data_IF_285348830430
#
_entry.id   IF_285348830430
#
_cell.length_a   1.000
_cell.length_b   1.000
_cell.length_c   1.000
_cell.angle_alpha   90.00
_cell.angle_beta   90.00
_cell.angle_gamma   90.00
#
_symmetry.space_group_name_H-M   'P 1'
#
loop_
_entity.id
_entity.type
_entity.pdbx_description
1 polymer ?
#
# COMPACT_ATOMS: atom_id res chain seq x y z
N UNK A 1 22.79 -86.47 -9.22
CA UNK A 1 24.01 -86.53 -10.22
C UNK A 1 24.29 -84.87 -10.21
N UNK A 2 25.08 -84.60 -9.41
CA UNK A 2 26.93 -84.26 -9.70
C UNK A 2 26.80 -82.56 -9.21
N UNK A 3 27.40 -81.67 -8.14
CA UNK A 3 28.41 -81.57 -7.45
C UNK A 3 29.57 -81.86 -8.28
N UNK A 4 30.59 -81.10 -7.85
CA UNK A 4 31.54 -80.79 -6.90
C UNK A 4 32.73 -81.24 -8.13
N UNK A 5 34.19 -80.49 -8.14
CA UNK A 5 34.74 -79.35 -6.72
C UNK A 5 36.15 -79.35 -8.14
N UNK A 6 36.79 -78.51 -7.11
CA UNK A 6 38.21 -78.32 -6.66
C UNK A 6 38.56 -76.33 -7.04
N UNK A 7 38.22 -75.83 -5.79
CA UNK A 7 39.58 -75.99 -4.76
C UNK A 7 40.81 -75.87 -5.28
N UNK A 8 41.44 -74.60 -5.45
CA UNK A 8 42.04 -73.40 -4.46
C UNK A 8 43.82 -73.43 -4.79
N UNK A 9 44.86 -72.44 -4.83
CA UNK A 9 44.90 -71.82 -3.49
C UNK A 9 45.07 -70.83 -3.25
N UNK A 10 45.47 -69.85 -2.44
CA UNK A 10 45.22 -68.81 -2.05
C UNK A 10 46.80 -68.06 -1.37
N UNK A 11 47.06 -66.80 -1.62
CA UNK A 11 47.39 -65.89 -0.16
C UNK A 11 48.79 -64.82 -0.32
N UNK A 12 48.69 -63.45 -0.74
CA UNK A 12 49.46 -62.71 -0.40
C UNK A 12 51.38 -62.69 -1.05
N UNK A 13 51.26 -61.72 -0.52
CA UNK A 13 51.78 -60.20 0.10
C UNK A 13 51.67 -59.14 -0.40
N UNK A 14 52.26 -57.64 0.28
CA UNK A 14 52.21 -56.33 -0.08
C UNK A 14 51.79 -55.55 -0.82
N UNK A 15 50.75 -55.37 -0.38
CA UNK A 15 50.04 -53.58 -0.75
C UNK A 15 50.89 -52.61 0.14
N UNK A 16 52.14 -52.56 0.34
CA UNK A 16 52.57 -51.93 1.23
C UNK A 16 53.90 -51.15 0.19
N UNK A 17 53.94 -50.72 -1.21
CA UNK A 17 54.33 -50.15 -1.58
C UNK A 17 54.19 -48.48 -2.08
N UNK A 18 52.96 -48.46 -1.96
CA UNK A 18 52.39 -46.95 -2.02
C UNK A 18 51.96 -46.32 -0.84
N UNK A 19 52.58 -47.09 -0.01
CA UNK A 19 52.62 -46.08 1.42
C UNK A 19 54.04 -45.47 1.67
N UNK A 20 54.67 -44.96 1.20
CA UNK A 20 56.24 -45.07 1.43
C UNK A 20 57.08 -43.72 0.41
N UNK A 21 55.99 -43.52 -0.75
CA UNK A 21 56.72 -42.10 -1.57
C UNK A 21 55.81 -41.25 -1.22
N UNK A 22 54.83 -41.06 -0.38
CA UNK A 22 53.88 -39.63 -0.50
C UNK A 22 53.71 -38.99 0.78
N UNK A 23 54.94 -39.09 1.63
CA UNK A 23 54.82 -39.00 3.05
C UNK A 23 56.40 -37.74 3.67
N UNK A 24 56.56 -37.40 2.15
CA UNK A 24 57.62 -36.44 2.57
C UNK A 24 58.21 -35.15 1.87
N UNK A 25 56.96 -34.63 1.13
CA UNK A 25 57.27 -33.06 -0.23
C UNK A 25 55.91 -32.91 -0.49
N UNK A 26 54.85 -32.62 0.24
CA UNK A 26 53.54 -31.31 0.14
C UNK A 26 53.97 -31.00 1.66
N UNK A 27 54.25 -30.02 1.73
CA UNK A 27 54.60 -29.01 2.91
C UNK A 27 53.98 -27.86 2.90
N UNK A 28 52.54 -27.80 3.86
CA UNK A 28 51.98 -26.40 4.15
C UNK A 28 51.37 -25.34 3.16
N UNK A 29 50.49 -25.82 2.33
CA UNK A 29 49.20 -24.37 2.50
C UNK A 29 47.98 -24.90 1.98
N UNK A 30 47.32 -25.82 2.14
CA UNK A 30 45.65 -25.66 1.77
C UNK A 30 44.49 -25.69 2.80
N UNK A 31 43.67 -24.60 2.61
CA UNK A 31 42.43 -24.15 3.42
C UNK A 31 41.56 -25.67 2.99
N UNK A 32 40.70 -25.65 4.33
CA UNK A 32 40.23 -27.16 4.21
C UNK A 32 38.90 -26.58 3.67
N UNK A 33 38.96 -27.82 2.46
CA UNK A 33 37.62 -28.19 1.81
C UNK A 33 36.56 -29.59 2.50
N UNK A 34 35.81 -29.50 3.57
CA UNK A 34 35.19 -30.12 4.12
C UNK A 34 33.98 -30.45 3.27
N UNK A 35 34.08 -32.06 3.01
CA UNK A 35 33.27 -32.98 2.28
C UNK A 35 32.26 -33.08 3.75
N UNK A 36 31.20 -33.11 3.41
CA UNK A 36 29.88 -32.95 4.31
C UNK A 36 29.30 -34.69 3.84
N UNK A 37 29.32 -35.44 5.05
CA UNK A 37 28.90 -36.90 5.00
C UNK A 37 27.19 -36.77 4.10
N UNK A 38 27.35 -38.25 3.60
CA UNK A 38 25.64 -38.48 3.04
C UNK A 38 24.76 -38.53 4.28
N UNK A 39 23.94 -37.51 3.67
CA UNK A 39 23.13 -36.57 4.94
C UNK A 39 21.87 -38.38 5.20
N UNK A 40 22.02 -38.58 7.15
CA UNK A 40 21.00 -39.21 7.18
C UNK A 40 19.84 -38.92 7.21
N UNK A 41 18.52 -39.63 7.21
CA UNK A 41 17.32 -39.23 7.36
C UNK A 41 16.44 -38.41 8.09
N UNK A 42 16.75 -36.89 7.73
CA UNK A 42 16.13 -35.48 8.44
C UNK A 42 14.93 -36.50 9.56
N UNK A 43 15.71 -36.28 10.72
CA UNK A 43 14.05 -36.91 12.07
C UNK A 43 12.61 -36.12 11.57
N UNK A 44 11.59 -36.86 11.36
CA UNK A 44 10.15 -36.67 11.20
C UNK A 44 9.88 -35.32 12.11
N UNK A 45 9.92 -35.11 13.35
CA UNK A 45 9.64 -33.93 14.21
C UNK A 45 10.57 -32.42 13.62
N UNK A 46 11.78 -32.95 13.09
CA UNK A 46 12.07 -31.95 11.81
C UNK A 46 11.82 -31.24 10.87
N UNK A 47 11.55 -32.36 9.92
CA UNK A 47 10.75 -32.59 8.76
C UNK A 47 9.59 -31.94 8.83
N UNK A 48 8.65 -32.01 10.00
CA UNK A 48 7.51 -31.69 10.45
C UNK A 48 7.46 -30.18 10.55
N UNK A 49 8.91 -29.93 11.20
CA UNK A 49 8.84 -28.25 11.56
C UNK A 49 9.19 -27.44 10.63
N UNK A 50 10.06 -28.22 9.24
CA UNK A 50 10.58 -27.65 8.54
C UNK A 50 9.13 -27.59 7.34
N UNK A 51 8.35 -28.37 7.47
CA UNK A 51 7.42 -28.16 6.80
C UNK A 51 6.41 -27.11 7.50
N UNK A 52 6.05 -27.09 8.94
CA UNK A 52 5.56 -25.97 9.10
C UNK A 52 6.28 -24.41 8.68
N UNK A 53 7.39 -24.92 8.85
CA UNK A 53 8.13 -23.59 8.38
C UNK A 53 7.84 -23.01 7.22
N UNK A 54 7.86 -24.07 6.21
CA UNK A 54 7.68 -23.74 4.59
C UNK A 54 6.15 -23.74 4.69
N UNK A 55 5.05 -24.59 5.50
CA UNK A 55 3.91 -24.33 5.22
C UNK A 55 3.40 -22.83 5.90
N UNK A 56 4.38 -22.20 6.57
CA UNK A 56 4.29 -20.75 7.30
C UNK A 56 4.78 -19.85 6.14
N UNK A 57 5.62 -20.19 5.19
CA UNK A 57 6.74 -19.32 4.03
C UNK A 57 5.51 -19.88 2.70
N UNK A 58 4.18 -20.34 3.01
CA UNK A 58 3.60 -20.50 2.16
C UNK A 58 1.84 -20.38 1.68
N UNK A 59 1.74 -19.55 3.42
CA UNK A 59 0.06 -19.05 3.40
C UNK A 59 0.15 -17.55 3.68
N UNK A 60 1.23 -17.06 3.52
CA UNK A 60 1.12 -15.14 3.93
C UNK A 60 0.40 -14.32 2.45
N UNK A 61 -0.70 -14.15 2.64
CA UNK A 61 -1.58 -12.72 1.88
C UNK A 61 -1.12 -11.55 2.22
N UNK A 62 -1.24 -10.73 1.00
CA UNK A 62 -1.18 -9.67 1.59
C UNK A 62 -3.00 -9.14 1.59
N UNK A 63 -3.09 -8.53 2.20
CA UNK A 63 -4.88 -8.29 2.76
C UNK A 63 -4.86 -6.71 2.54
N UNK A 64 -5.31 -5.91 1.20
CA UNK A 64 -5.88 -4.58 1.56
C UNK A 64 -6.76 -4.06 1.27
N UNK A 65 -6.99 -3.39 2.40
CA UNK A 65 -8.56 -2.73 2.68
C UNK A 65 -8.53 -1.13 2.11
N UNK A 66 -9.69 -0.98 1.80
CA UNK A 66 -9.71 0.24 1.77
C UNK A 66 -10.14 1.20 3.45
N UNK A 67 -10.25 2.15 3.43
CA UNK A 67 -10.29 3.19 4.52
C UNK A 67 -11.96 3.32 4.79
N UNK A 68 -12.11 4.30 3.49
CA UNK A 68 -13.77 5.61 4.19
C UNK A 68 -14.57 4.74 2.98
N UNK A 69 -15.81 4.15 3.29
CA UNK A 69 -17.01 3.60 2.97
C UNK A 69 -16.36 1.86 2.79
N UNK A 70 -15.24 1.13 3.81
CA UNK A 70 -14.86 -0.10 3.61
C UNK A 70 -14.51 -0.02 4.95
N UNK A 71 -13.25 0.24 5.76
CA UNK A 71 -13.11 -0.31 6.79
C UNK A 71 -14.17 0.94 7.85
N UNK A 72 -14.23 2.15 7.28
CA UNK A 72 -14.58 2.96 9.02
C UNK A 72 -16.44 2.96 8.28
N UNK A 73 -17.11 2.52 9.29
CA UNK A 73 -18.41 2.48 9.39
C UNK A 73 -18.67 4.64 9.35
N UNK A 74 -20.39 4.39 9.35
CA UNK A 74 -20.53 5.59 9.69
C UNK A 74 -20.70 6.65 9.78
N UNK A 75 -20.07 6.75 11.28
CA UNK A 75 -19.92 7.49 11.93
C UNK A 75 -18.16 7.88 11.77
N UNK A 76 -17.46 7.28 10.84
CA UNK A 76 -15.79 7.29 10.65
C UNK A 76 -15.11 6.52 11.30
N UNK A 77 -15.20 5.24 12.21
CA UNK A 77 -14.41 4.50 13.16
C UNK A 77 -14.58 3.47 12.52
N UNK A 78 -13.38 2.76 13.30
CA UNK A 78 -12.89 1.16 12.88
C UNK A 78 -14.10 0.54 14.26
N UNK A 79 -14.62 -0.38 13.95
CA UNK A 79 -15.89 -1.17 14.82
C UNK A 79 -14.58 -2.01 15.99
N UNK A 80 -14.78 -2.59 16.91
CA UNK A 80 -14.46 -4.22 17.31
C UNK A 80 -14.38 -4.80 16.78
N UNK A 81 -15.40 -5.35 15.83
CA UNK A 81 -15.56 -6.58 15.59
C UNK A 81 -14.37 -6.55 14.02
N UNK A 82 -14.46 -4.91 13.38
CA UNK A 82 -13.55 -5.23 12.50
C UNK A 82 -12.14 -5.59 12.53
N UNK A 83 -12.01 -4.98 13.78
CA UNK A 83 -10.17 -4.60 14.30
C UNK A 83 -10.04 -5.89 14.87
N UNK A 84 -10.88 -6.67 15.60
CA UNK A 84 -10.96 -8.12 16.07
C UNK A 84 -10.27 -8.77 14.72
N UNK A 85 -11.13 -8.83 13.47
CA UNK A 85 -11.20 -9.87 12.42
C UNK A 85 -9.33 -9.09 11.90
N UNK A 86 -9.23 -7.89 11.73
CA UNK A 86 -7.40 -7.58 11.72
C UNK A 86 -6.85 -8.61 12.14
N UNK A 87 -7.10 -8.33 13.74
CA UNK A 87 -6.00 -8.83 14.15
C UNK A 87 -6.05 -10.04 14.32
N UNK A 88 -7.04 -11.08 14.19
CA UNK A 88 -7.04 -12.57 13.83
C UNK A 88 -6.67 -12.75 12.68
N UNK A 89 -6.34 -12.03 11.83
CA UNK A 89 -6.14 -12.35 10.26
C UNK A 89 -4.42 -12.37 10.64
N UNK A 90 -3.65 -11.10 11.12
CA UNK A 90 -2.55 -10.70 11.31
C UNK A 90 -1.70 -12.14 12.15
N UNK A 91 -2.72 -12.67 13.23
CA UNK A 91 -2.37 -13.70 14.17
C UNK A 91 -1.74 -14.97 13.23
N UNK A 92 -2.77 -15.03 12.27
CA UNK A 92 -2.18 -15.87 11.25
C UNK A 92 -1.31 -16.19 10.32
N UNK A 93 -0.43 -14.86 10.41
CA UNK A 93 0.94 -14.67 9.30
C UNK A 93 0.48 -13.60 8.55
N UNK A 94 -1.13 -13.42 8.41
CA UNK A 94 -1.36 -12.58 6.98
C UNK A 94 -0.86 -11.30 7.06
N UNK A 95 -0.58 -10.19 6.21
CA UNK A 95 -0.39 -8.91 5.98
C UNK A 95 -1.00 -8.16 5.75
N UNK A 96 -2.08 -7.47 6.74
CA UNK A 96 -3.07 -6.70 6.66
C UNK A 96 -2.81 -4.75 6.07
N UNK A 97 -2.80 -4.46 5.07
CA UNK A 97 -2.51 -3.14 4.87
C UNK A 97 -3.61 -2.20 4.75
N UNK A 98 -3.17 -1.00 4.89
CA UNK A 98 -4.62 -0.11 4.53
C UNK A 98 -4.41 0.95 3.23
N UNK A 99 -5.09 0.90 2.07
CA UNK A 99 -4.88 1.63 0.97
C UNK A 99 -5.84 2.69 1.05
N UNK A 100 -5.81 4.13 1.09
CA UNK A 100 -6.78 5.35 1.02
C UNK A 100 -6.28 6.31 0.69
N UNK A 101 -7.04 7.49 0.15
CA UNK A 101 -6.80 8.88 -0.36
C UNK A 101 -6.33 9.60 0.26
N UNK A 102 -6.45 8.99 1.92
CA UNK A 102 -5.97 10.14 3.10
C UNK A 102 -4.37 10.06 3.01
N UNK A 103 -4.28 11.04 3.63
CA UNK A 103 -2.49 11.18 3.80
C UNK A 103 -2.28 10.19 5.43
N UNK A 104 -0.88 9.85 5.30
CA UNK A 104 -0.24 8.75 6.03
C UNK A 104 -0.63 9.13 7.79
N UNK A 105 -0.47 10.25 7.83
CA UNK A 105 -1.30 10.60 9.42
C UNK A 105 -2.75 10.93 9.58
N UNK A 106 -3.69 11.07 8.89
CA UNK A 106 -5.04 10.88 8.87
C UNK A 106 -5.16 9.69 9.16
N UNK A 107 -4.58 8.50 8.27
CA UNK A 107 -4.88 7.07 8.35
C UNK A 107 -4.01 6.30 9.47
N UNK A 108 -2.88 7.22 9.98
CA UNK A 108 -2.78 5.92 11.55
C UNK A 108 -3.23 6.75 12.25
N UNK A 109 -3.71 8.16 12.89
CA UNK A 109 -4.49 7.82 13.67
C UNK A 109 -5.73 7.90 13.88
N UNK A 110 -6.57 7.43 13.07
CA UNK A 110 -7.44 5.90 12.79
C UNK A 110 -7.17 4.69 13.49
N UNK A 111 -6.28 4.40 13.10
CA UNK A 111 -5.65 2.81 13.42
C UNK A 111 -5.29 3.34 15.17
N UNK A 112 -4.26 4.08 15.27
CA UNK A 112 -4.45 4.63 16.67
C UNK A 112 -5.28 4.24 17.79
N UNK A 113 -6.34 4.97 17.60
CA UNK A 113 -7.48 4.89 18.45
C UNK A 113 -8.03 3.31 18.45
N UNK A 114 -7.59 2.50 17.68
CA UNK A 114 -8.00 1.76 17.88
C UNK A 114 -6.74 0.51 18.04
N UNK A 115 -5.58 0.34 18.15
CA UNK A 115 -4.12 -0.04 18.70
C UNK A 115 -3.94 -0.98 17.86
N UNK A 116 -4.48 -1.18 16.27
CA UNK A 116 -3.67 -1.41 14.78
C UNK A 116 -3.21 -0.71 14.34
N UNK A 117 -1.71 -1.58 14.13
CA UNK A 117 -0.75 -1.37 13.61
C UNK A 117 -0.45 -2.49 11.81
N UNK A 118 -0.63 -1.40 10.75
CA UNK A 118 -0.82 -1.80 9.70
C UNK A 118 -0.01 -1.05 8.56
N UNK A 119 0.73 -1.69 7.30
CA UNK A 119 1.27 -0.76 6.58
C UNK A 119 0.35 -0.16 5.97
N UNK A 120 0.71 1.38 5.25
CA UNK A 120 -0.39 2.11 5.00
C UNK A 120 0.34 3.08 3.61
N UNK A 121 -0.78 2.66 2.17
CA UNK A 121 -0.87 3.03 0.78
C UNK A 121 -1.34 4.17 1.28
N UNK A 122 -0.96 5.96 1.54
CA UNK A 122 -1.46 7.07 1.29
C UNK A 122 -1.46 7.67 0.44
N UNK A 123 -2.24 8.58 0.06
CA UNK A 123 -2.31 9.85 -0.75
C UNK A 123 -2.21 8.70 -2.19
N UNK A 124 -3.44 8.02 -2.15
CA UNK A 124 -4.19 6.80 -3.49
C UNK A 124 -2.75 6.27 -4.00
N UNK A 125 -1.90 6.06 -3.05
CA UNK A 125 -1.03 5.25 -3.85
C UNK A 125 0.18 5.35 -3.91
N UNK A 126 0.50 6.87 -3.88
CA UNK A 126 1.79 7.71 -3.82
C UNK A 126 3.03 7.33 -2.77
N UNK A 127 2.24 6.88 -1.83
CA UNK A 127 3.14 6.51 -0.98
C UNK A 127 2.79 5.50 0.58
N UNK A 128 3.82 4.29 0.59
CA UNK A 128 3.57 3.34 1.28
C UNK A 128 4.84 3.61 2.24
N UNK A 129 4.33 3.57 3.46
CA UNK A 129 5.02 3.36 5.00
C UNK A 129 4.36 2.28 5.07
N UNK A 130 5.58 1.95 6.45
CA UNK A 130 5.39 0.32 7.21
C UNK A 130 4.98 1.23 8.99
N UNK A 131 4.74 -0.13 9.60
CA UNK A 131 4.16 0.56 10.91
C UNK A 131 5.41 1.17 11.91
N UNK A 132 6.46 0.89 11.51
CA UNK A 132 7.25 1.57 12.21
C UNK A 132 7.83 2.82 11.48
N UNK A 133 6.91 3.69 10.70
CA UNK A 133 6.97 4.78 9.65
C UNK A 133 8.02 5.20 8.71
N UNK A 134 8.46 4.21 8.74
CA UNK A 134 9.93 3.38 7.39
C UNK A 134 8.91 3.64 5.97
N UNK A 135 9.06 4.75 4.99
CA UNK A 135 8.83 5.31 4.10
C UNK A 135 9.45 4.05 2.92
N UNK A 136 8.30 2.90 2.58
CA UNK A 136 9.29 1.80 1.87
C UNK A 136 9.57 1.69 0.51
N UNK A 137 8.44 2.68 -0.10
CA UNK A 137 7.78 3.38 -1.66
C UNK A 137 7.41 4.56 -1.29
N UNK A 138 7.52 5.16 -2.86
CA UNK A 138 7.08 5.81 -3.00
C UNK A 138 6.62 6.67 -4.78
N UNK A 139 5.99 7.51 -5.05
CA UNK A 139 5.73 7.67 -6.12
C UNK A 139 5.57 9.31 -6.69
N UNK A 140 6.27 10.53 -6.47
CA UNK A 140 6.08 12.10 -6.39
C UNK A 140 5.82 12.23 -7.71
N UNK A 141 5.10 13.73 -7.71
CA UNK A 141 4.68 14.34 -9.12
C UNK A 141 6.56 14.77 -9.22
N UNK A 142 7.15 14.15 -10.11
CA UNK A 142 8.26 14.81 -10.94
C UNK A 142 8.00 16.73 -10.84
N UNK A 143 9.35 17.37 -10.51
CA UNK A 143 8.97 18.62 -10.18
C UNK A 143 8.67 19.47 -11.42
N UNK A 144 9.79 19.04 -12.49
CA UNK A 144 9.51 19.43 -14.33
C UNK A 144 7.99 19.71 -14.77
N UNK A 145 7.09 18.78 -14.29
CA UNK A 145 5.85 18.54 -14.55
C UNK A 145 4.72 19.56 -14.01
N UNK A 146 4.94 19.13 -12.77
CA UNK A 146 4.56 19.88 -11.33
C UNK A 146 4.33 21.62 -11.69
N UNK A 147 5.32 22.23 -11.43
CA UNK A 147 6.09 23.01 -11.32
C UNK A 147 5.50 24.16 -12.22
N UNK A 148 5.30 23.87 -13.50
CA UNK A 148 4.66 24.93 -14.20
C UNK A 148 2.41 24.81 -14.23
N UNK A 149 2.02 23.85 -13.60
CA UNK A 149 1.00 23.72 -13.16
C UNK A 149 0.84 24.61 -12.11
N UNK A 150 1.84 24.33 -10.76
CA UNK A 150 1.54 25.31 -9.53
C UNK A 150 1.74 26.52 -10.07
N UNK A 151 2.71 27.58 -11.06
CA UNK A 151 3.31 28.56 -11.03
C UNK A 151 1.37 29.20 -11.59
N UNK A 152 0.56 28.30 -12.69
CA UNK A 152 -0.02 29.26 -13.25
C UNK A 152 -1.21 28.83 -12.20
N UNK A 153 -1.31 27.81 -11.04
CA UNK A 153 -2.48 28.08 -10.39
C UNK A 153 -2.24 29.56 -9.03
N UNK A 154 -0.97 29.53 -8.56
CA UNK A 154 -0.81 30.73 -7.48
C UNK A 154 -0.85 31.98 -8.50
N UNK A 155 -0.80 31.91 -9.81
CA UNK A 155 -1.45 33.09 -10.12
C UNK A 155 -3.03 33.45 -10.50
N UNK A 156 -3.50 32.60 -10.17
CA UNK A 156 -5.16 32.97 -10.35
C UNK A 156 -5.65 33.43 -9.17
N UNK A 157 -5.85 34.39 -8.44
CA UNK A 157 -6.74 34.64 -7.85
C UNK A 157 -7.60 33.73 -6.45
N UNK A 158 -8.44 33.56 -8.02
CA UNK A 158 -9.66 32.62 -7.34
C UNK A 158 -9.35 31.19 -7.16
N UNK A 159 -8.67 30.71 -7.49
CA UNK A 159 -8.18 29.39 -7.07
C UNK A 159 -7.64 29.19 -6.20
N UNK A 160 -8.46 28.26 -5.26
CA UNK A 160 -7.53 27.59 -3.73
C UNK A 160 -6.59 26.50 -4.33
N UNK A 161 -5.76 25.91 -3.80
CA UNK A 161 -4.89 25.20 -3.79
C UNK A 161 -4.22 24.13 -2.47
N UNK A 162 -3.94 23.56 -2.75
CA UNK A 162 -3.17 22.47 -1.29
C UNK A 162 -1.89 22.00 -2.33
N UNK A 163 -0.71 22.05 -1.85
CA UNK A 163 0.67 20.89 -2.24
C UNK A 163 0.39 19.82 -0.87
N UNK A 164 0.26 18.81 -1.10
CA UNK A 164 0.70 17.74 -0.15
C UNK A 164 1.99 16.77 -0.39
N UNK A 165 2.37 16.89 0.99
CA UNK A 165 4.33 16.50 1.03
C UNK A 165 3.67 15.27 1.77
N UNK A 166 5.29 14.46 2.15
CA UNK A 166 4.71 13.08 2.59
C UNK A 166 3.85 13.28 4.00
N UNK A 167 4.22 14.39 4.28
CA UNK A 167 3.77 14.93 6.45
C UNK A 167 2.61 15.71 6.33
N UNK A 168 3.08 16.45 5.46
CA UNK A 168 2.30 18.33 5.63
C UNK A 168 1.63 18.42 4.61
N UNK A 169 0.57 19.27 4.50
CA UNK A 169 -0.08 19.74 3.77
C UNK A 169 0.28 21.56 3.74
N UNK A 170 0.87 22.27 2.62
CA UNK A 170 0.78 23.39 2.39
C UNK A 170 -0.52 24.51 1.94
N UNK A 171 -0.70 25.54 2.23
CA UNK A 171 -1.25 26.38 2.02
C UNK A 171 -1.10 27.70 1.92
N UNK A 172 -1.38 28.59 1.04
CA UNK A 172 -0.82 30.01 0.54
C UNK A 172 -2.26 30.64 1.76
N UNK A 173 -1.15 31.76 2.33
CA UNK A 173 -2.25 32.40 3.46
C UNK A 173 -3.46 33.02 2.98
N UNK A 174 -3.10 34.09 2.06
CA UNK A 174 -3.63 34.93 1.04
C UNK A 174 -5.47 34.08 0.28
N UNK A 175 -5.22 32.26 0.24
CA UNK A 175 -6.01 32.23 -0.70
C UNK A 175 -7.11 31.04 0.30
N UNK A 176 -6.23 30.82 1.54
CA UNK A 176 -7.20 30.77 2.93
C UNK A 176 -7.90 31.48 3.60
N UNK A 177 -7.76 33.10 3.37
CA UNK A 177 -8.40 33.82 3.70
C UNK A 177 -9.55 34.35 2.86
N UNK A 178 -9.01 34.24 1.74
CA UNK A 178 -9.92 33.59 0.22
C UNK A 178 -11.15 33.15 1.12
N UNK A 179 -10.81 32.27 0.61
CA UNK A 179 -11.71 31.16 1.28
C UNK A 179 -12.07 30.95 2.21
N UNK A 180 -12.51 31.39 3.45
CA UNK A 180 -12.90 31.71 4.52
C UNK A 180 -13.54 32.62 4.68
N UNK A 181 -13.64 33.55 3.96
CA UNK A 181 -14.77 35.06 3.61
C UNK A 181 -15.81 34.47 2.99
N UNK A 182 -15.36 33.76 1.68
CA UNK A 182 -16.09 32.95 0.54
C UNK A 182 -17.44 32.10 1.75
N UNK A 183 -17.02 31.25 2.65
CA UNK A 183 -17.37 30.74 3.43
C UNK A 183 -18.62 31.53 4.24
N UNK A 184 -17.81 32.90 4.64
CA UNK A 184 -19.06 33.39 5.68
C UNK A 184 -20.06 34.50 4.53
N UNK A 185 -20.60 34.11 3.40
CA UNK A 185 -21.35 35.01 2.70
C UNK A 185 -22.45 35.06 2.75
N UNK A 186 -23.65 35.33 2.13
CA UNK A 186 -24.89 35.04 2.25
C UNK A 186 -25.36 33.69 1.18
N UNK A 187 -26.78 33.26 1.18
CA UNK A 187 -27.29 32.82 0.40
C UNK A 187 -27.15 33.38 -1.30
N UNK A 188 -27.52 34.55 -1.51
CA UNK A 188 -27.81 35.23 -2.55
C UNK A 188 -26.56 35.75 -2.96
N UNK A 189 -25.22 35.76 -2.38
CA UNK A 189 -23.65 35.45 -2.98
C UNK A 189 -23.18 34.20 -2.99
N UNK A 190 -23.48 33.13 -2.18
CA UNK A 190 -22.92 31.69 -2.19
C UNK A 190 -23.89 30.85 -2.47
N UNK A 191 -24.60 30.09 -3.18
CA UNK A 191 -25.55 29.04 -2.34
C UNK A 191 -25.19 27.88 -1.10
N UNK A 192 -26.69 27.75 -0.33
CA UNK A 192 -26.12 27.28 0.55
C UNK A 192 -25.18 26.05 0.48
N UNK A 193 -25.79 24.74 -0.31
CA UNK A 193 -24.58 23.92 -0.69
C UNK A 193 -23.42 24.23 -0.83
N UNK A 194 -23.10 25.30 -1.60
CA UNK A 194 -21.75 25.21 -1.54
C UNK A 194 -20.87 25.80 -0.89
N UNK A 195 -22.08 26.84 0.26
CA UNK A 195 -21.32 27.24 1.78
C UNK A 195 -20.84 26.01 2.30
N UNK A 196 -21.88 24.81 2.58
CA UNK A 196 -21.95 23.78 3.50
C UNK A 196 -20.51 23.01 3.22
N UNK A 197 -20.20 23.24 1.87
CA UNK A 197 -18.87 22.28 1.26
C UNK A 197 -17.77 23.27 1.48
N UNK A 198 -17.21 24.65 1.56
CA UNK A 198 -17.05 25.67 1.90
C UNK A 198 -16.14 25.69 3.44
N UNK A 199 -17.24 25.25 4.04
CA UNK A 199 -17.12 24.94 5.47
C UNK A 199 -17.06 23.81 5.96
N UNK A 200 -17.01 22.71 5.03
CA UNK A 200 -16.71 21.35 5.29
C UNK A 200 -15.22 21.05 5.05
N UNK A 201 -14.74 21.87 3.63
CA UNK A 201 -12.83 21.70 3.78
C UNK A 201 -12.57 22.38 4.32
N UNK A 202 -13.07 23.59 5.04
CA UNK A 202 -12.22 24.52 5.95
C UNK A 202 -11.99 23.45 7.39
N UNK A 203 -13.05 23.01 7.96
CA UNK A 203 -12.83 22.07 8.97
C UNK A 203 -12.21 20.23 8.50
N UNK A 204 -12.17 19.88 7.57
CA UNK A 204 -11.46 19.06 7.19
C UNK A 204 -9.98 19.40 7.29
N UNK A 205 -9.44 20.60 6.86
CA UNK A 205 -7.85 21.19 7.51
C UNK A 205 -7.74 21.20 8.57
N UNK A 206 -8.81 21.86 9.31
CA UNK A 206 -8.39 21.15 10.76
C UNK A 206 -8.58 20.24 11.61
N UNK A 207 -8.87 19.27 10.58
CA UNK A 207 -9.04 17.47 10.98
C UNK A 207 -7.88 17.18 10.39
N UNK A 208 -7.16 17.69 9.74
CA UNK A 208 -5.91 17.11 8.99
C UNK A 208 -4.69 17.31 10.00
N UNK A 209 -3.92 16.41 10.26
CA UNK A 209 -2.97 15.86 11.12
C UNK A 209 -2.10 17.05 10.89
N UNK A 210 -1.46 17.85 10.07
CA UNK A 210 -0.50 18.97 9.70
C UNK A 210 -0.76 19.48 8.12
N UNK A 211 -1.33 20.92 8.33
CA UNK A 211 -1.54 22.10 8.01
C UNK A 211 -0.68 23.46 7.86
N UNK A 212 0.18 23.49 6.66
CA UNK A 212 1.41 24.81 7.33
C UNK A 212 0.59 25.61 6.31
N UNK A 213 0.74 27.13 6.53
CA UNK A 213 0.53 28.19 6.05
C UNK A 213 1.47 28.86 5.22
N UNK A 214 1.90 28.98 4.54
CA UNK A 214 3.18 30.10 3.85
C UNK A 214 2.47 31.51 3.07
N UNK A 215 3.33 32.09 3.08
CA UNK A 215 3.15 33.37 2.71
C UNK A 215 3.22 33.07 0.66
N UNK A 216 4.34 32.76 0.46
CA UNK A 216 4.21 32.03 -1.19
C UNK A 216 4.77 30.57 -0.97
N UNK A 217 3.78 29.73 -1.97
CA UNK A 217 4.02 28.67 -1.96
C UNK A 217 5.34 28.09 -2.70
N UNK A 218 5.76 28.97 -3.68
CA UNK A 218 7.30 29.16 -4.41
C UNK A 218 8.17 28.57 -3.56
N UNK A 219 8.14 28.85 -2.09
CA UNK A 219 9.16 28.39 -1.30
C UNK A 219 9.19 26.77 -1.05
N UNK A 220 8.16 26.57 -1.42
CA UNK A 220 7.78 24.68 -1.24
C UNK A 220 8.43 24.17 -2.80
N UNK A 221 7.95 24.55 -3.92
CA UNK A 221 8.25 24.32 -4.70
C UNK A 221 9.90 23.75 -5.57
N UNK A 222 10.07 25.49 -5.23
CA UNK A 222 11.38 25.96 -5.67
C UNK A 222 12.35 25.11 -4.40
N UNK A 223 12.27 24.47 -3.28
CA UNK A 223 13.20 24.12 -2.89
C UNK A 223 13.33 22.00 -3.11
N UNK A 224 14.46 21.78 -2.84
CA UNK A 224 14.75 20.14 -3.49
C UNK A 224 14.44 19.29 -1.89
N UNK A 225 14.12 20.04 -0.77
CA UNK A 225 13.68 19.46 0.36
C UNK A 225 12.04 18.97 0.28
N UNK A 226 11.35 19.45 -0.41
CA UNK A 226 10.10 19.49 -0.69
C UNK A 226 9.89 18.47 -1.54
N UNK A 227 9.13 17.26 -1.22
CA UNK A 227 8.95 16.59 -1.87
C UNK A 227 7.21 16.49 -2.37
N UNK A 228 6.81 16.49 -3.30
CA UNK A 228 5.53 17.20 -3.73
C UNK A 228 4.79 15.59 -3.97
N UNK A 229 3.89 15.52 -3.45
CA UNK A 229 2.76 14.12 -4.11
C UNK A 229 1.56 13.82 -4.41
N UNK A 230 1.09 15.16 -4.14
CA UNK A 230 -0.41 15.50 -4.74
C UNK A 230 -0.63 17.45 -4.66
N UNK A 231 -1.84 17.44 -5.40
CA UNK A 231 -2.07 18.77 -5.64
C UNK A 231 -3.15 18.71 -5.80
N UNK A 232 -4.16 19.55 -4.81
CA UNK A 232 -5.31 19.54 -4.58
C UNK A 232 -5.40 21.11 -5.40
N UNK A 233 -6.70 21.28 -5.70
CA UNK A 233 -7.23 22.70 -6.21
C UNK A 233 -9.13 22.84 -6.10
N UNK A 234 -9.17 23.81 -5.82
CA UNK A 234 -10.38 24.07 -6.35
C UNK A 234 -11.08 25.54 -6.17
N UNK A 235 -12.46 25.60 -7.10
CA UNK A 235 -12.50 26.76 -7.07
C UNK A 235 -14.47 26.75 -6.77
N UNK A 236 -15.44 28.03 -6.98
CA UNK A 236 -16.52 27.81 -7.14
C UNK A 236 -16.83 28.39 -9.07
N UNK A 237 -15.45 28.55 -9.73
CA UNK A 237 -15.38 28.50 -11.10
C UNK A 237 -15.59 27.07 -11.84
N UNK A 238 -16.60 26.82 -11.88
CA UNK A 238 -16.22 24.97 -13.27
C UNK A 238 -15.66 25.42 -14.17
N UNK A 239 -15.65 26.70 -14.99
CA UNK A 239 -14.93 26.47 -16.00
C UNK A 239 -13.96 26.70 -16.17
N UNK A 240 -13.06 27.24 -15.50
CA UNK A 240 -11.82 27.47 -14.79
C UNK A 240 -11.30 26.44 -14.19
N UNK A 241 -11.59 25.20 -13.05
CA UNK A 241 -11.56 24.42 -13.13
C UNK A 241 -11.15 23.60 -14.26
N UNK A 242 -12.10 23.16 -15.59
CA UNK A 242 -12.13 22.78 -16.83
C UNK A 242 -11.13 22.76 -17.54
N UNK A 243 -10.55 24.58 -17.44
CA UNK A 243 -9.71 24.80 -18.10
C UNK A 243 -7.95 24.08 -17.77
N UNK A 244 -7.66 24.52 -15.81
CA UNK A 244 -7.14 23.92 -15.22
C UNK A 244 -6.90 21.96 -16.03
N UNK A 245 -8.03 21.26 -15.37
CA UNK A 245 -7.78 20.27 -15.77
C UNK A 245 -7.62 19.66 -17.46
N UNK A 246 -7.81 20.64 -18.30
CA UNK A 246 -7.72 20.50 -19.68
C UNK A 246 -6.07 20.52 -19.77
N UNK A 247 -5.73 21.46 -19.71
CA UNK A 247 -4.07 22.75 -19.87
C UNK A 247 -3.21 20.95 -18.60
N UNK A 248 -3.55 20.64 -17.18
CA UNK A 248 -3.11 19.73 -16.04
C UNK A 248 -2.74 18.48 -17.41
N UNK A 249 -4.17 17.61 -17.69
CA UNK A 249 -4.29 16.70 -18.36
C UNK A 249 -3.34 16.07 -19.90
N UNK A 250 -2.94 17.34 -20.30
CA UNK A 250 -1.72 17.83 -21.22
C UNK A 250 -0.25 17.40 -20.83
N UNK A 251 -0.22 17.14 -19.34
CA UNK A 251 1.38 17.43 -18.86
C UNK A 251 1.33 15.45 -18.66
N UNK A 252 2.09 14.43 -19.43
CA UNK A 252 2.55 13.03 -19.65
C UNK A 252 2.42 12.36 -18.25
N UNK A 253 3.29 13.11 -17.51
CA UNK A 253 3.46 13.05 -15.94
C UNK A 253 2.75 12.72 -15.17
N UNK A 254 1.38 13.38 -15.17
CA UNK A 254 0.38 13.63 -14.42
C UNK A 254 -1.17 12.96 -14.91
N UNK A 255 -1.97 13.20 -13.54
CA UNK A 255 -3.16 12.19 -13.79
C UNK A 255 -4.00 13.07 -12.86
N UNK A 256 -5.54 13.61 -13.61
CA UNK A 256 -6.40 14.61 -13.09
C UNK A 256 -7.46 13.92 -12.70
N UNK A 257 -7.82 13.64 -11.18
CA UNK A 257 -9.02 13.36 -10.98
C UNK A 257 -10.02 14.54 -10.41
N UNK A 258 -10.83 14.14 -10.11
CA UNK A 258 -12.27 14.70 -9.09
C UNK A 258 -13.09 14.04 -8.18
N UNK A 259 -13.33 14.50 -6.94
CA UNK A 259 -13.93 14.06 -6.01
C UNK A 259 -15.26 14.75 -6.00
N UNK A 260 -15.01 15.95 -6.09
CA UNK A 260 -16.00 17.12 -6.41
C UNK A 260 -16.38 18.02 -7.62
N UNK A 261 -17.16 18.59 -7.96
CA UNK A 261 -17.32 19.24 -9.23
C UNK A 261 -16.88 20.67 -8.93
N UNK A 262 -16.57 20.88 -7.73
CA UNK A 262 -15.75 21.88 -7.20
C UNK A 262 -14.26 21.67 -7.13
N UNK A 263 -14.11 20.43 -7.02
CA UNK A 263 -12.27 20.14 -7.17
C UNK A 263 -11.37 19.54 -8.23
N UNK A 264 -10.42 19.56 -8.53
CA UNK A 264 -9.38 18.64 -8.93
C UNK A 264 -8.27 18.40 -7.90
N UNK A 265 -7.52 17.49 -8.40
CA UNK A 265 -6.70 16.24 -7.59
C UNK A 265 -5.74 16.29 -8.92
N UNK A 266 -4.35 16.55 -8.65
CA UNK A 266 -3.31 16.16 -9.80
C UNK A 266 -2.27 15.51 -8.74
N UNK A 267 -2.39 13.93 -9.56
CA UNK A 267 -1.51 13.24 -8.70
C UNK A 267 -0.42 12.64 -9.96
N UNK A 268 0.78 12.15 -9.65
CA UNK A 268 1.53 11.17 -10.40
C UNK A 268 0.81 10.30 -11.43
N UNK A 269 0.96 10.18 -12.72
CA UNK A 269 0.11 9.31 -13.43
C UNK A 269 0.19 7.86 -13.20
N UNK A 270 1.59 7.27 -12.40
CA UNK A 270 1.51 5.66 -11.90
C UNK A 270 1.21 5.76 -10.22
N UNK A 271 0.32 6.84 -9.46
CA UNK A 271 -0.41 6.90 -8.57
C UNK A 271 -1.09 6.37 -8.22
N UNK A 272 -1.92 5.11 -8.12
CA UNK A 272 -2.93 4.57 -7.43
C UNK A 272 -2.85 3.52 -6.54
N UNK A 273 -4.17 3.26 -6.16
CA UNK A 273 -4.32 2.21 -4.72
C UNK A 273 -3.85 0.93 -5.26
N UNK A 274 -3.82 0.50 -6.42
CA UNK A 274 -2.95 -1.00 -7.28
C UNK A 274 -1.66 -0.83 -7.58
N UNK A 275 -1.37 0.60 -7.78
CA UNK A 275 0.37 0.81 -7.75
C UNK A 275 0.89 0.49 -6.45
N UNK A 276 0.47 0.98 -5.44
CA UNK A 276 0.57 1.40 -4.21
C UNK A 276 0.85 -0.20 -3.18
N UNK A 277 -0.59 -0.98 -3.48
CA UNK A 277 -0.74 -2.45 -3.47
C UNK A 277 0.57 -3.27 -3.92
N UNK A 278 0.71 -3.27 -4.98
CA UNK A 278 1.61 -3.87 -5.59
C UNK A 278 3.25 -3.40 -5.41
N UNK A 279 3.71 -2.02 -5.35
CA UNK A 279 4.87 -2.34 -4.45
C UNK A 279 5.12 -2.83 -3.05
N UNK A 280 4.19 -2.49 -2.20
CA UNK A 280 3.99 -2.94 -0.81
C UNK A 280 4.04 -4.80 -0.75
N UNK A 281 3.23 -5.38 -1.57
CA UNK A 281 3.36 -6.79 -2.39
C UNK A 281 5.15 -7.39 -2.96
N UNK A 282 4.98 -6.55 -3.77
CA UNK A 282 6.87 -6.53 -3.91
C UNK A 282 7.76 -6.52 -2.80
N UNK A 283 7.55 -5.55 -2.17
CA UNK A 283 8.17 -5.27 -0.96
C UNK A 283 8.34 -6.74 -0.02
N UNK A 284 7.54 -7.68 0.21
CA UNK A 284 7.24 -8.81 0.89
C UNK A 284 7.24 -9.79 0.22
N UNK A 285 7.54 -9.70 -1.32
CA UNK A 285 7.77 -10.77 -1.93
C UNK A 285 6.65 -11.57 -2.07
N UNK A 286 5.29 -11.41 -1.99
CA UNK A 286 4.18 -11.69 -1.86
C UNK A 286 3.50 -11.57 -3.37
N UNK A 287 3.50 -12.18 -4.18
CA UNK A 287 2.97 -12.18 -5.65
C UNK A 287 1.22 -12.14 -5.46
N UNK A 288 0.96 -11.45 -6.81
CA UNK A 288 -0.47 -10.69 -7.17
C UNK A 288 -1.33 -12.03 -6.59
N UNK A 289 -1.36 -13.30 -7.32
CA UNK A 289 -2.43 -14.26 -6.82
C UNK A 289 -2.23 -14.74 -5.09
N UNK A 290 -1.62 -14.02 -4.21
CA UNK A 290 -1.54 -14.00 -2.73
C UNK A 290 -2.34 -12.46 -2.46
N UNK A 291 -2.80 -11.60 -3.25
CA UNK A 291 -3.37 -10.42 -2.64
C UNK A 291 -4.62 -10.45 -2.96
N UNK A 292 -5.47 -10.18 -1.81
CA UNK A 292 -6.42 -9.92 -1.44
C UNK A 292 -6.92 -8.50 -1.19
N UNK A 293 -8.06 -8.04 -2.02
CA UNK A 293 -8.43 -6.47 -1.86
C UNK A 293 -10.00 -6.82 -1.11
N UNK A 294 -10.11 -5.34 -0.87
CA UNK A 294 -11.42 -4.79 0.18
C UNK A 294 -11.63 -3.45 -0.21
N UNK A 295 -12.77 -3.50 -1.42
CA UNK A 295 -12.94 -1.81 -1.33
C UNK A 295 -14.45 -1.95 -1.56
N UNK A 296 -14.70 -0.60 -2.23
CA UNK A 296 -16.12 0.38 -2.08
C UNK A 296 -16.22 1.13 -3.52
N UNK A 297 -14.98 2.04 -4.04
CA UNK A 297 -15.02 2.60 -4.35
C UNK A 297 -14.47 2.92 -6.32
N UNK A 298 -14.62 3.87 -6.69
CA UNK A 298 -14.02 3.56 -8.50
C UNK A 298 -12.64 3.99 -8.17
N UNK A 299 -12.08 4.43 -7.02
CA UNK A 299 -10.45 4.44 -7.28
C UNK A 299 -9.89 3.19 -6.34
N UNK A 300 -10.52 2.06 -6.14
CA UNK A 300 -10.43 1.15 -5.80
C UNK A 300 -10.25 0.20 -6.87
N UNK A 301 -10.60 0.47 -8.09
CA UNK A 301 -11.03 -0.73 -9.07
C UNK A 301 -8.82 -0.54 -9.45
N UNK A 302 -8.03 0.04 -9.86
CA UNK A 302 -7.16 -0.50 -9.80
C UNK A 302 -6.38 -1.05 -8.90
N UNK A 303 -6.43 -1.43 -7.60
CA UNK A 303 -6.25 -2.56 -6.61
C UNK A 303 -6.80 -4.11 -6.97
N UNK A 304 -8.44 -3.69 -6.99
CA UNK A 304 -9.10 -4.99 -7.80
C UNK A 304 -8.74 -5.74 -9.35
N UNK A 305 -8.25 -4.78 -10.15
CA UNK A 305 -7.59 -5.26 -11.12
C UNK A 305 -5.61 -5.98 -11.27
N UNK A 306 -5.24 -5.81 -9.79
CA UNK A 306 -4.32 -6.48 -10.01
C UNK A 306 -4.56 -7.80 -8.79
N UNK A 307 -5.31 -7.57 -7.98
CA UNK A 307 -5.17 -8.64 -7.14
C UNK A 307 -5.83 -10.02 -7.14
N UNK A 308 -5.21 -11.07 -7.01
CA UNK A 308 -5.83 -12.49 -7.08
C UNK A 308 -7.07 -12.92 -6.21
N UNK A 309 -7.44 -12.30 -5.56
CA UNK A 309 -8.70 -12.25 -4.48
C UNK A 309 -9.36 -11.10 -4.44
N UNK A 310 -11.03 -10.69 -4.62
CA UNK A 310 -11.59 -9.40 -4.57
C UNK A 310 -12.66 -9.58 -3.54
N UNK A 311 -13.11 -8.15 -2.88
CA UNK A 311 -14.11 -8.21 -2.13
C UNK A 311 -14.80 -6.60 -2.37
N UNK A 312 -15.27 -6.60 -2.74
CA UNK A 312 -16.64 -5.75 -2.75
C UNK A 312 -17.29 -5.12 -1.61
N UNK A 313 -17.57 -4.38 -1.24
CA UNK A 313 -18.48 -4.22 -0.10
C UNK A 313 -19.86 -4.06 -0.48
N UNK A 314 -21.14 -4.23 0.56
CA UNK A 314 -22.46 -4.30 -0.13
C UNK A 314 -22.90 -3.09 -0.46
N UNK A 315 -21.98 -1.49 0.01
CA UNK A 315 -22.30 -0.43 -0.58
C UNK A 315 -21.23 0.42 -1.77
N UNK A 316 -20.84 -0.93 -2.44
CA UNK A 316 -19.60 -1.06 -3.25
C UNK A 316 -20.54 -0.32 -4.53
N UNK A 317 -19.64 0.39 -5.62
CA UNK A 317 -19.81 0.81 -6.75
C UNK A 317 -20.03 -0.57 -7.29
N UNK A 318 -21.06 -0.54 -9.01
CA UNK A 318 -21.24 -1.47 -9.39
C UNK A 318 -20.06 -2.22 -10.65
N UNK A 319 -19.28 -1.91 -10.79
CA UNK A 319 -18.42 -2.21 -11.39
C UNK A 319 -17.43 -3.06 -10.77
N UNK A 320 -17.54 -2.53 -9.20
CA UNK A 320 -16.53 -3.42 -8.14
C UNK A 320 -16.90 -4.63 -8.06
N UNK A 321 -18.57 -4.80 -7.42
CA UNK A 321 -19.45 -6.03 -7.69
C UNK A 321 -19.26 -7.20 -8.61
N UNK A 322 -19.89 -6.51 -9.72
CA UNK A 322 -19.22 -7.04 -11.26
C UNK A 322 -18.07 -7.49 -11.19
N UNK A 323 -16.75 -7.42 -11.00
CA UNK A 323 -15.66 -7.55 -10.90
C UNK A 323 -15.21 -8.52 -9.57
N UNK A 324 -15.99 -8.47 -8.76
CA UNK A 324 -15.75 -9.15 -7.19
C UNK A 324 -15.70 -10.62 -7.68
N UNK A 325 -15.06 -11.67 -6.67
CA UNK A 325 -15.09 -12.66 -5.99
C UNK A 325 -15.74 -13.05 -5.27
N UNK A 326 -16.31 -12.09 -4.13
CA UNK A 326 -17.20 -12.14 -2.85
C UNK A 326 -17.65 -10.93 -3.00
N UNK A 327 -19.28 -10.72 -2.73
CA UNK A 327 -19.80 -9.41 -1.76
C UNK A 327 -19.92 -9.61 -0.57
N UNK A 328 -19.13 -8.67 0.16
CA UNK A 328 -19.38 -8.68 1.56
C UNK A 328 -20.19 -7.44 2.26
N UNK A 329 -20.81 -7.68 3.41
CA UNK A 329 -21.74 -6.78 4.29
C UNK A 329 -21.35 -5.63 3.79
N UNK A 330 -22.31 -4.54 4.21
CA UNK A 330 -21.87 -3.17 4.16
C UNK A 330 -21.27 -2.47 5.50
N UNK A 331 -20.45 -1.46 5.28
CA UNK A 331 -19.69 -1.07 6.17
C UNK A 331 -19.97 -0.92 7.57
N UNK A 332 -21.42 -0.29 7.30
CA UNK A 332 -22.24 0.08 8.38
C UNK A 332 -22.32 -1.27 9.71
N UNK A 333 -22.06 -2.58 8.79
CA UNK A 333 -22.67 -3.85 9.20
C UNK A 333 -21.26 -4.81 9.94
N UNK A 334 -20.33 -4.06 9.89
CA UNK A 334 -18.87 -4.99 10.06
C UNK A 334 -18.63 -5.64 8.72
N UNK A 335 -18.49 -5.19 7.19
CA UNK A 335 -18.71 -5.92 5.95
C UNK A 335 -17.31 -6.30 5.97
N UNK A 336 -16.13 -5.84 6.61
CA UNK A 336 -14.61 -6.12 6.81
C UNK A 336 -14.50 -7.32 7.23
N UNK A 337 -15.24 -7.52 8.24
CA UNK A 337 -14.88 -8.72 9.66
C UNK A 337 -15.74 -9.60 9.05
N UNK A 338 -16.46 -9.50 7.77
CA UNK A 338 -17.60 -10.75 7.50
C UNK A 338 -16.66 -10.82 6.09
N UNK A 339 -16.20 -10.31 5.53
CA UNK A 339 -15.21 -10.41 4.51
C UNK A 339 -13.72 -11.04 4.27
N UNK A 340 -13.55 -10.77 5.65
CA UNK A 340 -11.73 -11.49 6.06
C UNK A 340 -12.36 -13.03 6.78
N UNK A 341 -13.45 -12.96 7.05
CA UNK A 341 -13.93 -14.40 7.96
C UNK A 341 -14.04 -15.45 6.55
N UNK A 342 -15.27 -14.62 5.65
CA UNK A 342 -15.13 -15.60 4.44
C UNK A 342 -13.93 -15.89 3.25
N UNK A 343 -13.15 -15.23 3.73
CA UNK A 343 -11.41 -15.46 2.85
C UNK A 343 -10.49 -16.37 3.63
N UNK A 344 -10.66 -16.12 5.28
CA UNK A 344 -9.98 -17.56 5.55
C UNK A 344 -10.41 -18.52 6.03
N UNK A 345 -12.11 -18.73 5.94
CA UNK A 345 -12.80 -20.05 5.92
C UNK A 345 -12.60 -20.31 4.63
N UNK A 346 -12.57 -20.08 3.21
CA UNK A 346 -12.35 -20.50 1.64
C UNK A 346 -10.94 -21.00 1.75
N UNK A 347 -9.93 -20.35 2.56
CA UNK A 347 -8.63 -20.94 2.96
C UNK A 347 -8.22 -22.09 3.65
N UNK A 348 -8.89 -22.35 4.15
CA UNK A 348 -9.22 -23.70 5.05
C UNK A 348 -9.14 -25.04 4.19
N UNK A 349 -10.16 -24.70 2.91
CA UNK A 349 -10.41 -25.71 2.58
C UNK A 349 -9.98 -26.19 1.27
N UNK A 350 -8.89 -24.95 1.10
CA UNK A 350 -7.74 -25.66 -0.05
C UNK A 350 -6.52 -26.37 0.68
#
# INVERSE_FOLDING_TARGET
MELEERMRPPLSPDFNRERRFNQEIWGQQRLEVQTFPAVTTIPLNVKLKIIAYIEKENFNMLIALDMDGTLLNEEGKISPENREAIVHAQSLGHIVIIATGRSYMDAERQLRLVDLECPVVSLNGAVVTLPDRTLAASKPLNKEDIIPALRWMSGIPELYYEVYTEDNVYVELDKRVRLEKLSELNDEAVPGELRWLLKAMIAKQFQQASVTYVESMEEIWSKDEYVIFKTLAFSLNRELLKEASTRFAAIPGLIITASHVNNIEINHKDANKGSGVGMLAAHYGIPAEQVAVMGDSYNDLPMFEMAGYRIAMENAAPILKETADFVTGNHAENGVAEGLRHLLEKRKGQ
#
